data_IF_624816128352
#
_entry.id   IF_624816128352
#
_cell.length_a   1.000
_cell.length_b   1.000
_cell.length_c   1.000
_cell.angle_alpha   90.00
_cell.angle_beta   90.00
_cell.angle_gamma   90.00
#
_symmetry.space_group_name_H-M   'P 1'
#
loop_
_entity.id
_entity.type
_entity.pdbx_description
1 polymer ?
#
# COMPACT_ATOMS: atom_id res chain seq x y z
N UNK A 1 -76.02 -19.41 -11.23
CA UNK A 1 -75.28 -20.83 -11.79
C UNK A 1 -74.23 -20.72 -11.30
N UNK A 2 -73.84 -22.40 -11.49
CA UNK A 2 -72.59 -22.94 -11.18
C UNK A 2 -71.80 -22.97 -12.40
N UNK A 3 -70.44 -22.89 -12.31
CA UNK A 3 -69.32 -23.69 -13.39
C UNK A 3 -68.49 -24.13 -12.96
N UNK A 4 -68.00 -25.06 -12.62
CA UNK A 4 -66.93 -26.12 -11.66
C UNK A 4 -66.20 -26.19 -12.84
N UNK A 5 -64.44 -26.45 -12.38
CA UNK A 5 -63.02 -26.25 -12.73
C UNK A 5 -63.30 -27.83 -13.69
N UNK A 6 -62.16 -27.95 -14.15
CA UNK A 6 -61.85 -29.11 -15.32
C UNK A 6 -60.36 -29.98 -14.40
N UNK A 7 -60.47 -31.36 -14.83
CA UNK A 7 -60.11 -32.27 -14.22
C UNK A 7 -58.17 -32.21 -14.51
N UNK A 8 -57.14 -32.45 -13.67
CA UNK A 8 -55.82 -32.66 -13.77
C UNK A 8 -55.92 -33.97 -14.27
N UNK A 9 -55.26 -34.18 -15.55
CA UNK A 9 -54.66 -35.55 -16.35
C UNK A 9 -53.02 -35.74 -15.82
N UNK A 10 -53.16 -36.97 -14.75
CA UNK A 10 -52.29 -37.49 -14.86
C UNK A 10 -51.26 -37.85 -15.80
N UNK A 11 -50.32 -37.70 -16.50
CA UNK A 11 -49.41 -37.75 -17.36
C UNK A 11 -48.23 -38.82 -16.63
N UNK A 12 -47.90 -39.91 -17.05
CA UNK A 12 -46.56 -40.86 -16.85
C UNK A 12 -45.65 -40.35 -17.21
N UNK A 13 -44.58 -40.35 -17.23
CA UNK A 13 -43.46 -39.53 -17.47
C UNK A 13 -42.77 -41.09 -17.62
N UNK A 14 -42.13 -41.62 -18.61
CA UNK A 14 -41.15 -42.66 -18.72
C UNK A 14 -39.71 -42.17 -18.58
N UNK A 15 -39.11 -42.79 -18.11
CA UNK A 15 -37.80 -42.48 -17.06
C UNK A 15 -36.64 -43.50 -18.47
N UNK A 16 -36.27 -42.55 -19.13
CA UNK A 16 -35.16 -42.89 -19.94
C UNK A 16 -34.26 -43.03 -19.19
N UNK A 17 -33.23 -44.03 -19.43
CA UNK A 17 -31.54 -43.75 -18.68
C UNK A 17 -31.11 -43.38 -19.70
N UNK A 18 -30.52 -41.64 -19.41
CA UNK A 18 -29.04 -41.27 -20.10
C UNK A 18 -27.84 -42.03 -19.43
N UNK A 19 -27.07 -42.07 -20.31
CA UNK A 19 -25.57 -42.85 -19.94
C UNK A 19 -24.55 -41.16 -19.36
N UNK A 20 -24.16 -42.23 -17.79
CA UNK A 20 -22.91 -41.04 -17.59
C UNK A 20 -22.21 -40.65 -18.44
N UNK A 21 -22.52 -39.24 -18.62
CA UNK A 21 -21.46 -38.36 -19.25
C UNK A 21 -20.37 -38.42 -18.23
N UNK A 22 -18.89 -39.21 -18.66
CA UNK A 22 -18.13 -38.64 -18.23
C UNK A 22 -18.09 -37.46 -17.75
N UNK A 23 -17.93 -36.10 -16.77
CA UNK A 23 -17.67 -35.08 -16.45
C UNK A 23 -16.13 -35.72 -16.15
N UNK A 24 -15.28 -34.77 -17.02
CA UNK A 24 -13.82 -35.11 -17.05
C UNK A 24 -14.08 -33.80 -16.48
N UNK A 25 -12.95 -34.09 -15.23
CA UNK A 25 -12.45 -33.32 -14.29
C UNK A 25 -11.46 -32.52 -15.69
N UNK A 26 -12.24 -30.99 -16.02
CA UNK A 26 -11.41 -30.06 -16.22
C UNK A 26 -10.31 -29.66 -15.24
N UNK A 27 -9.00 -30.06 -15.71
CA UNK A 27 -7.76 -29.55 -14.87
C UNK A 27 -7.83 -28.08 -14.75
N UNK A 28 -8.03 -28.05 -13.19
CA UNK A 28 -7.58 -26.47 -13.24
C UNK A 28 -6.24 -26.28 -12.67
N UNK A 29 -6.06 -25.71 -14.31
CA UNK A 29 -4.66 -25.48 -14.11
C UNK A 29 -4.36 -24.24 -12.71
N UNK A 30 -3.00 -25.31 -12.29
CA UNK A 30 -3.04 -24.58 -10.65
C UNK A 30 -2.03 -23.36 -11.50
N UNK A 31 -2.87 -22.38 -11.20
CA UNK A 31 -2.88 -20.57 -11.28
C UNK A 31 -1.65 -20.75 -9.95
N UNK A 32 -0.71 -20.11 -10.60
CA UNK A 32 0.73 -19.73 -10.05
C UNK A 32 1.01 -18.74 -9.11
N UNK A 33 1.13 -18.26 -8.04
CA UNK A 33 0.84 -16.96 -7.59
C UNK A 33 2.44 -16.57 -7.90
N UNK A 34 3.02 -15.18 -8.07
CA UNK A 34 3.76 -14.65 -8.79
C UNK A 34 4.10 -12.84 -7.10
N UNK A 35 4.65 -12.56 -6.28
CA UNK A 35 5.14 -11.91 -5.29
C UNK A 35 5.78 -10.40 -6.64
N UNK A 36 5.35 -9.60 -6.43
CA UNK A 36 5.77 -8.02 -7.26
C UNK A 36 6.13 -7.14 -6.20
N UNK A 37 7.42 -6.48 -6.07
CA UNK A 37 8.06 -5.88 -5.53
C UNK A 37 8.81 -5.03 -5.70
N UNK A 38 8.43 -3.51 -5.13
CA UNK A 38 9.37 -2.05 -5.47
C UNK A 38 10.71 -2.10 -5.07
N UNK A 39 11.51 -2.00 -5.97
CA UNK A 39 13.01 -2.15 -5.35
C UNK A 39 13.13 -0.89 -4.53
N UNK A 40 12.65 0.01 -4.45
CA UNK A 40 12.80 1.41 -3.66
C UNK A 40 14.05 2.27 -3.62
N UNK A 41 15.14 3.36 -4.15
CA UNK A 41 16.29 3.61 -4.93
C UNK A 41 16.93 2.77 -6.03
N UNK A 42 16.87 1.50 -5.90
CA UNK A 42 16.51 0.82 -7.32
C UNK A 42 15.45 0.52 -8.40
N UNK A 43 15.35 1.26 -9.39
CA UNK A 43 14.84 1.64 -10.22
C UNK A 43 13.97 0.70 -10.92
N UNK A 44 13.73 -0.84 -10.22
CA UNK A 44 13.10 -2.12 -10.65
C UNK A 44 11.84 -2.56 -9.78
N UNK A 45 11.01 -3.09 -10.52
CA UNK A 45 10.34 -3.83 -10.17
C UNK A 45 10.51 -5.12 -10.27
N UNK A 46 10.51 -5.84 -9.12
CA UNK A 46 10.99 -7.53 -9.20
C UNK A 46 9.54 -8.46 -9.35
N UNK A 47 9.71 -9.33 -9.77
CA UNK A 47 8.75 -10.57 -9.96
C UNK A 47 9.26 -11.64 -9.39
N UNK A 48 8.70 -12.18 -8.21
CA UNK A 48 8.99 -13.45 -7.80
C UNK A 48 8.04 -14.27 -7.25
N UNK A 49 8.60 -15.92 -7.83
CA UNK A 49 7.56 -16.63 -7.73
C UNK A 49 7.41 -17.57 -6.28
N UNK A 50 6.37 -17.33 -5.93
CA UNK A 50 6.00 -17.67 -4.60
C UNK A 50 6.11 -19.39 -4.41
N UNK A 51 5.96 -19.98 -5.51
CA UNK A 51 6.37 -21.46 -5.24
C UNK A 51 7.78 -21.71 -5.00
N UNK A 52 9.12 -21.35 -5.71
CA UNK A 52 10.26 -21.29 -5.29
C UNK A 52 10.52 -20.20 -3.93
N UNK A 53 9.72 -19.47 -3.54
CA UNK A 53 10.72 -18.47 -2.79
C UNK A 53 9.84 -19.76 -1.21
N UNK A 54 9.12 -20.36 -1.40
CA UNK A 54 8.83 -21.41 -0.12
C UNK A 54 9.44 -22.73 -0.26
N UNK A 55 10.64 -23.12 -1.28
CA UNK A 55 11.00 -24.25 -1.49
C UNK A 55 12.15 -23.89 -0.74
N UNK A 56 12.58 -25.02 -0.04
CA UNK A 56 13.68 -24.59 1.64
C UNK A 56 14.89 -24.46 0.93
N UNK A 57 15.01 -25.38 -0.17
CA UNK A 57 16.69 -25.41 -1.06
C UNK A 57 16.80 -23.59 -1.60
N UNK A 58 15.73 -22.81 -2.07
CA UNK A 58 16.12 -21.22 -2.61
C UNK A 58 16.04 -20.43 -0.83
N UNK A 59 15.89 -21.07 0.43
CA UNK A 59 15.59 -19.90 1.18
C UNK A 59 17.08 -19.25 1.40
N UNK A 60 16.97 -17.61 1.85
CA UNK A 60 18.15 -16.89 1.80
C UNK A 60 19.00 -16.96 0.38
N UNK A 61 18.08 -17.31 -0.68
CA UNK A 61 18.71 -16.88 -2.01
C UNK A 61 18.13 -15.64 -3.06
N UNK A 62 18.46 -15.22 -3.98
CA UNK A 62 17.97 -15.05 -5.20
C UNK A 62 16.80 -16.10 -6.24
N UNK A 63 17.24 -17.28 -6.05
CA UNK A 63 16.90 -18.41 -7.06
C UNK A 63 15.39 -17.86 -7.32
N UNK A 64 14.27 -17.31 -6.52
CA UNK A 64 12.67 -17.26 -6.66
C UNK A 64 12.74 -16.21 -7.66
N UNK A 65 13.64 -14.81 -7.78
CA UNK A 65 13.28 -14.09 -8.56
C UNK A 65 13.13 -14.10 -9.97
N UNK A 66 12.55 -14.13 -10.60
CA UNK A 66 12.18 -14.44 -11.93
C UNK A 66 12.08 -13.34 -13.03
N UNK A 67 12.07 -12.13 -12.80
CA UNK A 67 12.56 -11.23 -13.71
C UNK A 67 12.64 -10.04 -12.68
N UNK A 68 13.47 -8.84 -13.50
CA UNK A 68 13.42 -7.33 -12.95
C UNK A 68 12.78 -6.51 -13.90
N UNK A 69 12.08 -5.51 -13.97
CA UNK A 69 11.38 -4.89 -14.79
C UNK A 69 11.96 -3.70 -14.43
N UNK A 70 12.44 -2.55 -15.26
CA UNK A 70 12.54 -1.17 -15.28
C UNK A 70 11.13 -0.35 -14.83
N UNK A 71 11.05 0.42 -13.73
CA UNK A 71 9.85 1.52 -13.88
C UNK A 71 10.53 2.87 -13.83
N UNK A 72 11.28 3.11 -14.27
CA UNK A 72 12.14 4.47 -14.42
C UNK A 72 12.95 4.43 -15.87
N UNK A 73 12.72 5.97 -16.66
CA UNK A 73 13.44 6.13 -17.96
C UNK A 73 14.84 6.35 -17.42
N UNK A 74 16.11 5.66 -18.43
CA UNK A 74 16.75 6.20 -18.52
C UNK A 74 17.30 7.35 -18.82
N UNK A 75 17.93 8.24 -18.31
CA UNK A 75 18.38 9.52 -18.58
C UNK A 75 19.85 9.50 -19.50
N UNK A 76 19.86 10.72 -20.43
CA UNK A 76 21.18 10.52 -20.93
C UNK A 76 22.52 10.58 -20.58
N UNK A 77 22.24 10.99 -18.89
CA UNK A 77 23.48 11.04 -18.33
C UNK A 77 24.00 9.19 -17.49
N UNK A 78 22.97 8.04 -17.88
CA UNK A 78 23.30 7.00 -17.70
C UNK A 78 22.88 7.20 -16.03
N UNK A 79 22.16 7.99 -15.41
CA UNK A 79 21.35 7.68 -14.00
C UNK A 79 20.16 7.10 -13.97
N UNK A 80 19.80 6.35 -13.72
CA UNK A 80 17.97 5.55 -13.26
C UNK A 80 17.86 6.69 -11.96
N UNK A 81 17.13 7.17 -12.22
CA UNK A 81 16.04 7.78 -10.73
C UNK A 81 15.15 7.71 -10.88
N UNK A 82 14.41 6.44 -10.47
CA UNK A 82 13.26 6.14 -9.94
C UNK A 82 13.39 6.04 -8.59
N UNK A 83 12.72 6.80 -7.65
CA UNK A 83 12.43 5.80 -6.25
C UNK A 83 11.03 5.32 -6.30
N UNK A 84 10.63 3.91 -6.96
CA UNK A 84 9.82 2.89 -6.91
C UNK A 84 9.51 2.58 -5.22
N UNK A 85 8.50 3.20 -4.97
CA UNK A 85 7.43 3.55 -3.72
C UNK A 85 6.75 2.30 -3.64
N UNK A 86 5.32 2.72 -4.14
CA UNK A 86 4.01 1.73 -3.39
C UNK A 86 3.61 1.11 -5.48
N UNK A 87 2.71 0.13 -4.97
CA UNK A 87 2.30 -0.48 -6.05
C UNK A 87 0.76 -0.66 -5.98
N UNK A 88 -0.02 -0.52 -7.03
CA UNK A 88 -1.27 -1.71 -7.23
C UNK A 88 -1.19 -1.95 -8.88
N UNK A 89 -2.16 -3.45 -8.66
CA UNK A 89 -2.28 -3.91 -9.92
C UNK A 89 -3.92 -4.04 -10.02
N UNK A 90 -4.02 -4.07 -11.31
CA UNK A 90 -5.41 -3.77 -12.33
C UNK A 90 -6.29 -5.22 -11.51
N UNK A 91 -7.73 -4.72 -11.76
CA UNK A 91 -8.65 -5.62 -11.06
C UNK A 91 -8.53 -6.86 -12.36
N UNK A 92 -8.55 -7.07 -13.41
CA UNK A 92 -8.49 -8.33 -14.42
C UNK A 92 -6.58 -8.74 -13.93
N UNK A 93 -5.77 -7.99 -13.34
CA UNK A 93 -4.44 -8.84 -12.90
C UNK A 93 -3.35 -7.96 -13.94
N UNK A 94 -3.70 -7.56 -15.34
CA UNK A 94 -3.06 -7.47 -16.36
C UNK A 94 -2.04 -6.24 -16.73
N UNK A 95 -2.37 -5.63 -15.69
CA UNK A 95 -1.43 -4.08 -15.59
C UNK A 95 -0.70 -3.93 -13.93
N UNK A 96 0.23 -3.52 -14.13
CA UNK A 96 0.79 -3.19 -12.79
C UNK A 96 1.23 -1.45 -12.46
N UNK A 97 0.71 -0.73 -11.78
CA UNK A 97 1.09 0.67 -11.30
C UNK A 97 1.92 1.06 -10.41
N UNK A 98 3.10 1.22 -10.88
CA UNK A 98 4.10 2.01 -10.01
C UNK A 98 4.16 3.51 -9.31
N UNK A 99 4.31 3.64 -8.35
CA UNK A 99 4.36 5.28 -8.02
C UNK A 99 5.99 5.22 -7.96
N UNK A 100 6.39 5.91 -8.48
CA UNK A 100 7.93 6.72 -8.79
C UNK A 100 7.95 8.11 -7.90
N UNK A 101 8.26 8.12 -6.70
CA UNK A 101 8.34 9.05 -5.62
C UNK A 101 8.78 9.87 -5.95
N UNK A 102 9.63 10.53 -6.69
CA UNK A 102 10.09 11.88 -7.26
C UNK A 102 10.14 11.51 -8.82
N UNK A 103 9.73 10.61 -9.13
CA UNK A 103 9.81 10.78 -10.67
C UNK A 103 10.91 10.52 -11.74
N UNK A 104 10.97 10.98 -12.56
CA UNK A 104 12.56 11.37 -13.45
C UNK A 104 12.94 12.29 -13.16
N UNK A 105 13.78 12.67 -12.42
CA UNK A 105 14.20 13.54 -11.54
C UNK A 105 15.38 14.57 -12.69
N UNK A 106 15.12 15.67 -13.23
CA UNK A 106 16.35 16.25 -13.22
C UNK A 106 16.85 17.30 -11.72
N UNK A 107 18.37 16.70 -11.66
CA UNK A 107 19.03 16.78 -10.49
C UNK A 107 18.39 18.36 -10.11
N UNK A 108 18.11 19.54 -10.81
CA UNK A 108 18.12 20.98 -10.69
C UNK A 108 16.79 21.26 -10.24
N UNK A 109 15.47 19.96 -11.00
CA UNK A 109 14.54 19.98 -10.72
C UNK A 109 14.22 19.97 -9.42
N UNK A 110 14.62 18.42 -8.70
CA UNK A 110 14.70 18.08 -7.94
C UNK A 110 14.98 18.86 -6.48
N UNK A 111 16.10 20.15 -6.77
CA UNK A 111 16.79 20.83 -5.75
C UNK A 111 16.30 22.11 -6.14
N UNK A 112 15.42 22.20 -6.58
CA UNK A 112 14.55 23.40 -6.50
C UNK A 112 12.91 23.67 -6.51
N UNK A 113 12.00 22.08 -6.63
CA UNK A 113 10.58 22.06 -6.89
C UNK A 113 10.35 20.33 -6.18
N UNK A 114 11.37 19.94 -5.07
CA UNK A 114 10.75 18.72 -5.18
C UNK A 114 10.85 18.25 -6.73
N UNK A 115 10.30 16.33 -6.74
CA UNK A 115 10.66 15.77 -7.83
C UNK A 115 8.76 15.67 -8.26
N UNK A 116 8.34 16.25 -9.54
CA UNK A 116 7.21 15.83 -9.93
C UNK A 116 7.08 14.22 -9.78
N UNK A 117 5.91 13.59 -8.91
CA UNK A 117 5.61 12.24 -9.13
C UNK A 117 5.52 11.47 -10.08
N UNK A 118 5.49 10.43 -10.50
CA UNK A 118 5.58 9.53 -11.49
C UNK A 118 4.97 8.14 -11.37
N UNK A 119 3.82 7.58 -12.29
CA UNK A 119 3.57 6.06 -12.33
C UNK A 119 3.76 5.58 -13.57
N UNK A 120 4.82 4.58 -12.98
CA UNK A 120 5.25 3.41 -14.06
C UNK A 120 4.21 2.84 -14.81
N UNK A 121 3.34 2.61 -15.55
CA UNK A 121 2.21 1.45 -16.24
C UNK A 121 3.17 0.55 -16.38
N UNK A 122 3.26 -1.12 -16.37
CA UNK A 122 3.43 -2.33 -16.76
C UNK A 122 2.78 -3.21 -17.22
N UNK A 123 2.95 -3.50 -18.31
CA UNK A 123 2.57 -5.25 -18.44
C UNK A 123 2.67 -6.35 -17.60
N UNK A 124 1.83 -7.45 -16.84
CA UNK A 124 1.92 -7.71 -16.05
C UNK A 124 2.64 -9.34 -16.62
N UNK A 125 2.43 -9.52 -17.70
CA UNK A 125 2.57 -10.80 -18.20
C UNK A 125 4.35 -10.40 -18.81
N UNK A 126 4.08 -9.55 -19.30
CA UNK A 126 5.70 -8.93 -19.59
C UNK A 126 6.46 -8.72 -18.38
N UNK A 127 6.06 -8.55 -17.34
CA UNK A 127 6.58 -8.45 -16.04
C UNK A 127 6.87 -10.19 -15.33
N UNK A 128 6.29 -10.45 -15.66
CA UNK A 128 6.40 -11.82 -15.41
C UNK A 128 7.34 -12.91 -16.10
N UNK A 129 7.74 -12.15 -17.66
CA UNK A 129 9.01 -13.16 -18.27
C UNK A 129 10.13 -13.56 -18.20
N UNK A 130 10.72 -14.25 -18.02
CA UNK A 130 11.59 -14.29 -17.26
C UNK A 130 13.05 -13.90 -17.98
N UNK A 131 12.46 -13.94 -19.79
CA UNK A 131 13.10 -12.91 -20.51
C UNK A 131 13.58 -11.53 -20.50
N UNK A 132 12.87 -10.71 -19.68
CA UNK A 132 12.96 -9.57 -19.65
C UNK A 132 13.71 -8.99 -18.13
N UNK A 133 15.08 -9.42 -18.25
CA UNK A 133 16.09 -9.29 -17.28
C UNK A 133 16.48 -7.78 -17.85
N UNK A 134 16.25 -6.88 -17.11
CA UNK A 134 16.86 -5.41 -17.47
C UNK A 134 16.13 -4.52 -18.54
N UNK A 135 15.26 -5.10 -19.36
CA UNK A 135 14.60 -4.26 -20.25
C UNK A 135 13.95 -4.08 -20.40
N UNK A 136 13.34 -2.85 -21.08
CA UNK A 136 12.39 -1.64 -20.88
C UNK A 136 10.79 -2.81 -21.67
N UNK A 137 10.71 -4.04 -21.88
CA UNK A 137 9.95 -4.54 -22.46
C UNK A 137 8.24 -4.54 -21.66
N UNK A 138 8.34 -4.53 -20.53
CA UNK A 138 7.20 -4.72 -19.61
C UNK A 138 6.36 -2.91 -19.39
N UNK A 139 7.73 -2.03 -20.07
CA UNK A 139 7.21 -0.65 -19.58
C UNK A 139 6.51 0.05 -20.91
N UNK A 140 5.32 0.17 -20.44
CA UNK A 140 4.44 0.99 -21.15
C UNK A 140 4.37 2.18 -21.48
N UNK A 141 4.52 2.90 -20.52
CA UNK A 141 4.55 4.34 -20.36
C UNK A 141 4.63 4.76 -19.03
N UNK A 142 4.30 6.40 -18.97
CA UNK A 142 4.32 6.69 -17.46
C UNK A 142 3.10 7.62 -17.25
N UNK A 143 2.72 7.66 -16.55
CA UNK A 143 1.43 8.64 -15.99
C UNK A 143 2.35 10.07 -15.18
N UNK A 144 1.69 11.10 -15.31
CA UNK A 144 1.81 12.44 -14.13
C UNK A 144 1.15 11.81 -13.17
N UNK A 145 1.78 12.16 -11.89
CA UNK A 145 0.99 12.51 -10.82
C UNK A 145 0.05 13.51 -10.20
N UNK A 146 0.39 14.65 -10.96
CA UNK A 146 -0.49 15.58 -10.29
C UNK A 146 0.14 16.29 -9.25
N UNK A 147 1.48 16.26 -9.10
CA UNK A 147 1.88 16.33 -7.91
C UNK A 147 3.16 16.61 -7.67
N UNK A 148 3.86 16.64 -6.52
CA UNK A 148 4.94 16.37 -5.95
C UNK A 148 5.37 15.45 -4.57
N UNK A 149 6.75 14.68 -5.07
CA UNK A 149 6.49 13.43 -4.11
C UNK A 149 5.69 12.25 -3.99
N UNK A 150 5.21 11.64 -4.98
CA UNK A 150 4.18 10.88 -5.20
C UNK A 150 4.35 9.80 -3.97
N UNK A 151 3.46 9.29 -3.61
CA UNK A 151 3.86 7.84 -2.75
C UNK A 151 2.38 6.83 -2.07
N UNK A 152 1.27 7.10 -1.73
CA UNK A 152 0.73 6.69 -1.75
C UNK A 152 -0.52 6.65 -3.26
N UNK A 153 -0.96 5.50 -3.07
CA UNK A 153 -1.57 5.06 -4.54
C UNK A 153 -2.80 4.10 -3.98
N UNK A 154 -4.23 4.75 -4.33
CA UNK A 154 -5.27 3.27 -4.44
C UNK A 154 -6.03 3.68 -5.45
N UNK A 155 -7.00 2.47 -6.28
CA UNK A 155 -7.01 2.03 -7.35
C UNK A 155 -8.92 1.81 -7.50
N UNK A 156 -9.16 2.67 -8.58
CA UNK A 156 -10.64 3.07 -8.85
C UNK A 156 -10.79 2.22 -10.17
N UNK A 157 -12.18 2.06 -10.79
CA UNK A 157 -12.27 1.43 -12.13
C UNK A 157 -11.57 1.69 -13.31
N UNK A 158 -11.69 3.35 -13.22
CA UNK A 158 -11.22 4.28 -14.31
C UNK A 158 -9.94 4.97 -14.02
N UNK A 159 -9.72 4.93 -12.59
CA UNK A 159 -8.67 6.02 -12.15
C UNK A 159 -7.64 5.64 -11.36
N UNK A 160 -6.89 6.37 -11.44
CA UNK A 160 -5.59 6.16 -9.90
C UNK A 160 -6.20 7.32 -8.54
N UNK A 161 -5.76 7.11 -7.55
CA UNK A 161 -6.05 7.92 -6.23
C UNK A 161 -4.72 8.42 -5.75
N UNK A 162 -3.67 9.54 -5.97
CA UNK A 162 -2.55 9.61 -5.51
C UNK A 162 -2.45 10.59 -4.73
N UNK A 163 -1.41 10.38 -3.60
CA UNK A 163 -1.05 11.23 -2.57
C UNK A 163 -0.14 11.61 -2.46
N UNK A 164 0.21 12.89 -2.96
CA UNK A 164 1.06 13.87 -3.17
C UNK A 164 1.69 14.84 -2.10
N UNK A 165 3.04 14.15 -1.71
CA UNK A 165 2.94 14.45 -0.11
C UNK A 165 4.33 15.40 0.45
N UNK A 166 4.88 15.96 -0.95
CA UNK A 166 6.00 17.29 -0.80
C UNK A 166 5.84 18.43 -1.30
N UNK A 167 6.30 19.08 -0.46
CA UNK A 167 6.03 20.99 -0.73
C UNK A 167 7.12 21.09 -1.64
N UNK A 168 6.55 21.79 -3.00
CA UNK A 168 7.63 22.47 -3.64
C UNK A 168 7.40 24.03 -3.63
N UNK A 169 6.79 24.94 -2.32
CA UNK A 169 6.48 26.33 -1.90
C UNK A 169 6.40 26.67 -3.23
N UNK A 170 5.73 26.68 -4.31
CA UNK A 170 5.36 27.51 -5.14
C UNK A 170 4.16 26.87 -5.80
N UNK A 171 4.28 25.50 -6.05
CA UNK A 171 3.02 24.86 -7.00
C UNK A 171 1.59 23.79 -6.42
N UNK A 172 2.69 23.28 -5.25
CA UNK A 172 2.31 21.90 -4.30
C UNK A 172 2.39 22.71 -2.64
N UNK A 173 1.39 22.53 -1.62
CA UNK A 173 1.99 22.52 -0.47
C UNK A 173 1.75 21.63 0.34
N UNK A 174 2.46 20.08 -0.46
CA UNK A 174 2.17 18.90 0.76
C UNK A 174 0.97 18.53 1.37
N UNK A 175 -0.01 19.08 0.19
CA UNK A 175 -1.03 18.56 0.68
C UNK A 175 -2.54 18.01 -0.13
N UNK A 176 -1.81 17.59 -1.30
CA UNK A 176 -2.49 17.32 -2.60
C UNK A 176 -2.72 15.73 -2.62
N UNK A 177 -4.06 15.61 -2.92
CA UNK A 177 -4.34 14.33 -3.30
C UNK A 177 -5.19 14.15 -4.74
N UNK A 178 -4.48 13.91 -6.25
CA UNK A 178 -5.00 13.86 -7.28
C UNK A 178 -5.60 12.40 -7.76
N UNK A 179 -6.71 12.83 -8.78
CA UNK A 179 -7.01 11.74 -9.68
C UNK A 179 -6.69 11.21 -10.82
N UNK A 180 -6.01 10.23 -11.41
CA UNK A 180 -5.46 10.63 -12.72
C UNK A 180 -5.90 9.54 -13.72
N UNK A 181 -6.62 9.39 -14.67
CA UNK A 181 -7.44 8.95 -15.56
C UNK A 181 -6.32 7.67 -16.02
N UNK A 182 -6.97 6.27 -15.77
CA UNK A 182 -5.87 5.55 -15.89
C UNK A 182 -5.39 5.25 -17.48
N UNK A 183 -6.16 5.50 -18.67
CA UNK A 183 -6.26 4.98 -19.59
C UNK A 183 -5.89 5.99 -20.55
N UNK A 184 -5.84 7.71 -20.13
CA UNK A 184 -5.48 8.77 -20.80
C UNK A 184 -4.32 9.75 -19.93
N UNK A 185 -3.85 9.05 -19.18
CA UNK A 185 -2.93 9.66 -18.16
C UNK A 185 -3.63 11.48 -18.27
N UNK A 186 -4.98 12.00 -17.88
CA UNK A 186 -5.47 12.89 -17.90
C UNK A 186 -6.03 12.87 -16.48
N UNK A 187 -5.35 14.26 -15.93
CA UNK A 187 -5.98 14.84 -14.39
C UNK A 187 -7.18 14.85 -14.31
N UNK A 188 -8.13 14.57 -13.56
CA UNK A 188 -9.34 15.00 -13.22
C UNK A 188 -9.97 15.23 -12.20
N UNK A 189 -9.47 15.54 -11.32
CA UNK A 189 -9.46 16.28 -10.52
C UNK A 189 -7.91 16.10 -9.34
N UNK A 190 -8.51 17.21 -8.71
CA UNK A 190 -7.50 17.54 -7.51
C UNK A 190 -8.02 18.09 -6.40
N UNK A 191 -7.88 17.39 -5.28
CA UNK A 191 -8.25 17.78 -3.55
C UNK A 191 -6.91 18.55 -3.37
N UNK A 192 -7.55 19.50 -2.17
CA UNK A 192 -6.49 20.29 -1.42
C UNK A 192 -6.51 20.11 -0.06
N UNK A 193 -5.78 19.35 0.63
CA UNK A 193 -5.95 19.07 2.11
C UNK A 193 -6.00 19.98 2.76
N UNK A 194 -6.72 20.65 3.88
CA UNK A 194 -6.99 21.85 4.92
C UNK A 194 -5.26 21.65 5.43
N UNK A 195 -4.41 23.16 5.34
CA UNK A 195 -3.24 23.09 6.14
C UNK A 195 -3.37 23.61 7.29
N UNK A 196 -2.38 22.63 8.23
CA UNK A 196 -2.80 22.64 9.40
C UNK A 196 -3.61 21.56 9.83
N UNK A 197 -3.68 21.45 11.68
CA UNK A 197 -4.19 20.68 11.93
C UNK A 197 -4.88 21.04 13.33
N UNK A 198 -6.01 20.98 14.02
CA UNK A 198 -6.06 21.50 15.33
C UNK A 198 -5.61 20.85 16.20
N UNK A 199 -4.44 21.97 17.33
CA UNK A 199 -3.56 21.43 18.25
C UNK A 199 -2.30 21.45 17.51
N UNK A 200 -2.08 21.73 16.46
CA UNK A 200 -0.77 21.93 15.61
C UNK A 200 -0.25 23.68 15.58
N UNK A 201 1.01 23.64 16.30
CA UNK A 201 1.62 25.14 16.25
C UNK A 201 2.12 25.45 14.71
N UNK A 202 2.09 25.81 13.76
CA UNK A 202 2.53 26.25 12.77
C UNK A 202 3.46 26.91 12.55
N UNK A 203 3.71 27.71 13.86
CA UNK A 203 5.45 28.61 14.31
C UNK A 203 6.04 27.49 14.34
N UNK A 204 5.91 26.37 14.04
CA UNK A 204 7.21 25.15 13.91
C UNK A 204 8.48 25.39 13.81
N UNK A 205 9.68 25.51 13.80
CA UNK A 205 10.53 25.39 13.48
C UNK A 205 11.39 24.04 13.77
N UNK A 206 11.04 23.12 13.19
CA UNK A 206 11.84 21.52 13.42
C UNK A 206 12.58 21.53 12.14
N UNK A 207 14.15 21.54 12.49
CA UNK A 207 14.55 21.56 11.21
C UNK A 207 14.47 19.38 10.33
N UNK A 208 14.23 20.13 9.40
CA UNK A 208 13.44 18.45 8.98
C UNK A 208 14.99 18.11 8.81
N UNK A 209 15.33 16.82 10.05
CA UNK A 209 16.05 15.64 9.72
C UNK A 209 16.13 15.02 8.65
N UNK A 210 16.03 14.81 7.29
CA UNK A 210 15.76 13.55 7.10
C UNK A 210 16.33 12.50 7.30
N UNK A 211 15.54 11.21 8.01
CA UNK A 211 16.23 10.02 8.36
C UNK A 211 16.88 9.66 7.21
N UNK A 212 16.91 10.17 6.16
CA UNK A 212 17.64 9.52 4.56
C UNK A 212 18.74 10.36 4.49
N UNK A 213 19.94 10.83 4.99
CA UNK A 213 20.82 11.17 5.22
C UNK A 213 20.70 12.74 5.08
N UNK A 214 21.84 13.72 4.38
CA UNK A 214 22.18 14.62 4.58
C UNK A 214 20.96 15.61 3.99
N UNK A 215 20.19 16.61 4.48
CA UNK A 215 19.12 17.02 3.38
C UNK A 215 19.26 17.02 2.26
N UNK A 216 18.41 16.53 1.98
CA UNK A 216 18.68 16.85 0.15
C UNK A 216 17.87 18.07 -0.61
N UNK A 217 18.60 19.18 -0.27
CA UNK A 217 18.18 20.94 -0.06
C UNK A 217 17.16 20.97 0.49
N UNK A 218 17.64 21.06 1.86
CA UNK A 218 16.56 21.90 2.81
C UNK A 218 16.02 23.51 2.72
N UNK A 219 16.55 23.79 1.29
CA UNK A 219 16.29 24.80 0.51
C UNK A 219 14.61 24.77 0.30
N UNK A 220 14.33 23.75 -0.33
CA UNK A 220 12.83 23.06 -0.53
C UNK A 220 12.15 23.15 0.09
N UNK A 221 12.36 22.18 1.28
CA UNK A 221 11.81 21.64 2.15
C UNK A 221 11.80 22.52 3.77
N UNK A 222 12.16 23.74 3.40
CA UNK A 222 12.62 25.20 4.26
C UNK A 222 11.05 25.38 4.68
N UNK A 223 10.60 25.78 5.42
CA UNK A 223 9.74 25.55 6.39
C UNK A 223 8.75 27.22 6.10
N UNK A 224 8.07 27.03 5.21
CA UNK A 224 7.14 27.76 5.07
C UNK A 224 5.88 26.79 4.35
N UNK A 225 4.45 26.50 5.36
CA UNK A 225 4.39 26.68 6.73
C UNK A 225 5.25 25.40 7.63
N UNK A 226 6.34 24.89 7.34
CA UNK A 226 6.80 23.86 8.25
C UNK A 226 6.23 22.49 7.96
N UNK A 227 6.66 21.27 8.57
CA UNK A 227 6.65 20.32 9.50
C UNK A 227 5.74 20.21 10.32
N UNK A 228 4.49 19.65 10.11
CA UNK A 228 3.18 19.72 11.20
C UNK A 228 2.00 20.73 10.75
N UNK A 229 2.41 21.95 9.95
CA UNK A 229 1.62 22.35 9.24
C UNK A 229 1.06 22.31 7.75
N UNK A 230 1.48 21.28 7.38
CA UNK A 230 1.00 20.50 5.85
C UNK A 230 1.05 19.34 6.18
N UNK A 231 -0.42 18.46 5.40
CA UNK A 231 -0.63 17.03 6.08
C UNK A 231 0.87 16.22 5.72
N UNK A 232 1.21 16.62 4.42
CA UNK A 232 2.24 15.64 4.29
C UNK A 232 1.85 13.96 4.32
N UNK A 233 0.62 13.91 2.86
CA UNK A 233 -0.57 12.76 2.91
C UNK A 233 0.57 11.84 2.35
N UNK A 234 0.24 10.55 2.79
CA UNK A 234 1.06 9.15 2.77
C UNK A 234 -0.03 7.87 2.24
N UNK A 235 0.31 7.39 2.59
CA UNK A 235 -0.68 6.25 2.87
C UNK A 235 -2.24 6.34 2.06
N UNK A 236 -3.13 5.60 1.25
CA UNK A 236 -3.83 5.89 1.31
C UNK A 236 -5.19 4.51 0.97
N UNK A 237 -6.16 4.99 1.35
CA UNK A 237 -7.56 3.50 1.64
C UNK A 237 -8.77 4.34 0.94
N UNK A 238 -9.47 3.03 0.53
CA UNK A 238 -11.03 3.47 0.07
C UNK A 238 -11.83 2.67 0.86
N UNK A 239 -12.61 3.66 1.48
CA UNK A 239 -13.88 3.09 2.48
C UNK A 239 -15.02 3.07 1.36
N UNK A 240 -15.54 2.26 2.58
CA UNK A 240 -17.55 1.96 1.57
C UNK A 240 -18.52 2.49 2.68
N UNK A 241 -19.34 3.56 2.95
CA UNK A 241 -20.18 3.50 3.83
C UNK A 241 -21.53 2.74 3.77
N UNK A 242 -22.13 2.83 4.71
CA UNK A 242 -23.83 1.94 4.38
C UNK A 242 -24.53 2.18 3.76
N UNK A 243 -24.40 2.97 3.36
CA UNK A 243 -25.27 3.78 2.62
C UNK A 243 -24.58 3.84 0.90
N UNK A 244 -23.87 3.09 0.34
CA UNK A 244 -22.76 3.14 -0.48
C UNK A 244 -22.20 4.06 -0.60
N UNK A 245 -21.74 4.90 -0.12
CA UNK A 245 -20.90 5.84 -0.60
C UNK A 245 -19.77 5.68 -0.51
N UNK A 246 -18.71 6.10 -1.19
CA UNK A 246 -17.28 5.81 -0.99
C UNK A 246 -16.49 7.01 -0.96
N UNK A 247 -15.81 6.78 0.20
CA UNK A 247 -14.43 7.75 0.45
C UNK A 247 -13.12 7.28 0.65
N UNK A 248 -11.91 8.57 0.17
CA UNK A 248 -11.29 8.52 0.43
C UNK A 248 -10.40 8.58 1.77
N UNK A 249 -9.69 8.09 2.39
CA UNK A 249 -8.95 8.37 3.52
C UNK A 249 -7.61 8.70 3.17
N UNK A 250 -6.88 9.81 3.83
CA UNK A 250 -5.15 9.81 3.39
C UNK A 250 -4.38 9.70 4.83
N UNK A 251 -3.75 9.10 5.07
CA UNK A 251 -2.71 8.92 6.01
C UNK A 251 -1.66 10.55 6.50
N UNK A 252 -2.28 11.44 7.07
CA UNK A 252 -1.43 12.64 6.80
C UNK A 252 0.37 12.74 8.06
N UNK A 253 1.16 12.61 7.40
CA UNK A 253 2.13 12.30 8.59
C UNK A 253 2.70 13.53 9.07
N UNK A 254 2.26 14.59 8.37
CA UNK A 254 2.71 16.33 8.85
C UNK A 254 1.95 16.57 9.82
N UNK A 255 0.41 16.27 10.11
CA UNK A 255 -0.50 16.45 11.21
C UNK A 255 -1.23 15.30 11.71
N UNK A 256 -0.75 14.27 11.88
CA UNK A 256 -0.93 13.09 13.10
C UNK A 256 -2.56 13.07 12.75
N UNK A 257 -2.99 12.99 11.68
CA UNK A 257 -4.40 12.70 11.19
C UNK A 257 -4.48 12.13 10.21
N UNK A 258 -5.86 11.49 9.79
CA UNK A 258 -6.13 11.25 9.05
C UNK A 258 -7.46 11.84 7.99
N UNK A 259 -7.50 11.98 7.04
CA UNK A 259 -8.12 13.20 6.02
C UNK A 259 -9.15 12.32 5.90
N UNK A 260 -10.63 12.55 5.54
CA UNK A 260 -11.59 11.93 4.98
C UNK A 260 -12.33 12.80 3.67
N UNK A 261 -11.78 12.43 2.92
CA UNK A 261 -12.48 12.64 1.53
C UNK A 261 -14.06 12.13 0.78
N UNK A 262 -14.70 12.89 0.57
CA UNK A 262 -15.97 12.68 -0.42
C UNK A 262 -15.53 12.37 -1.85
N UNK A 263 -15.56 11.14 -2.47
CA UNK A 263 -15.07 10.86 -3.30
C UNK A 263 -16.11 10.96 -4.48
N UNK A 264 -17.40 11.23 -4.28
CA UNK A 264 -18.10 11.67 -5.15
C UNK A 264 -18.06 13.29 -5.83
N UNK A 265 -18.38 14.00 -4.41
CA UNK A 265 -17.61 15.16 -4.78
C UNK A 265 -16.19 16.07 -5.37
N UNK A 266 -15.87 15.10 -5.10
CA UNK A 266 -14.03 15.00 -5.91
C UNK A 266 -13.83 14.38 -7.13
N UNK A 267 -15.03 13.82 -7.80
CA UNK A 267 -14.79 13.11 -9.18
C UNK A 267 -15.81 14.65 -9.29
N UNK A 268 -16.67 15.24 -9.05
CA UNK A 268 -17.40 16.44 -9.68
C UNK A 268 -16.68 17.59 -9.96
N UNK A 269 -14.96 17.87 -9.28
CA UNK A 269 -14.04 18.60 -9.66
C UNK A 269 -14.03 19.61 -8.14
N UNK A 270 -14.53 19.30 -7.45
CA UNK A 270 -14.36 20.07 -5.77
C UNK A 270 -13.07 19.70 -5.57
N UNK A 271 -12.90 20.78 -5.12
CA UNK A 271 -11.37 20.87 -4.29
C UNK A 271 -11.29 20.79 -3.38
N UNK A 272 -12.51 21.47 -2.48
CA UNK A 272 -12.43 21.34 -1.00
C UNK A 272 -13.66 20.51 -0.41
N UNK A 273 -13.05 18.87 -0.77
CA UNK A 273 -13.99 18.41 -0.34
C UNK A 273 -13.40 17.12 0.92
N UNK A 274 -12.80 17.40 2.01
CA UNK A 274 -12.25 17.30 2.68
C UNK A 274 -13.36 17.64 4.16
N UNK A 275 -14.11 16.35 4.51
CA UNK A 275 -15.32 16.20 5.25
C UNK A 275 -15.00 16.26 6.65
N UNK A 276 -13.67 16.33 7.11
CA UNK A 276 -13.20 15.52 8.55
C UNK A 276 -11.93 15.25 8.78
N UNK A 277 -11.00 15.27 9.98
CA UNK A 277 -9.99 14.67 10.37
C UNK A 277 -9.93 14.08 11.24
N UNK A 278 -9.52 12.79 11.55
CA UNK A 278 -9.73 11.74 12.64
C UNK A 278 -8.10 12.05 13.03
N UNK A 279 -7.96 12.30 14.92
CA UNK A 279 -6.67 12.02 15.19
C UNK A 279 -6.23 11.07 15.35
N UNK A 280 -4.78 10.33 15.02
CA UNK A 280 -4.18 9.07 14.94
C UNK A 280 -3.27 9.70 16.05
N UNK A 281 -2.43 8.58 16.53
CA UNK A 281 -1.41 8.27 17.54
C UNK A 281 0.12 9.27 16.45
N UNK A 282 0.71 8.47 15.82
CA UNK A 282 2.03 9.49 15.63
C UNK A 282 2.02 9.79 13.87
N UNK A 283 2.45 10.64 13.49
CA UNK A 283 2.36 10.68 11.80
C UNK A 283 2.48 9.29 10.92
N UNK A 284 0.76 9.45 11.02
CA UNK A 284 0.45 8.06 9.97
C UNK A 284 0.81 7.80 9.01
N UNK A 285 1.32 6.17 8.56
CA UNK A 285 1.94 6.40 7.14
C UNK A 285 1.36 4.93 6.20
N UNK A 286 0.97 3.93 6.78
CA UNK A 286 0.41 2.80 5.55
C UNK A 286 -1.25 3.10 6.22
N UNK A 287 -1.68 2.89 5.42
CA UNK A 287 -3.10 2.19 5.55
C UNK A 287 -4.02 1.33 4.73
N UNK A 288 -4.60 0.35 4.89
CA UNK A 288 -5.75 -0.45 3.97
C UNK A 288 -6.87 -0.22 4.78
N UNK A 289 -7.96 -0.46 3.76
CA UNK A 289 -9.26 -1.21 4.08
C UNK A 289 -9.36 -2.75 4.19
N UNK A 290 -10.32 -3.33 5.16
CA UNK A 290 -11.05 -4.34 5.19
C UNK A 290 -11.72 -4.40 3.70
N UNK A 291 -11.72 -5.50 3.41
CA UNK A 291 -12.35 -6.12 2.10
C UNK A 291 -13.63 -5.78 1.71
N UNK A 292 -14.43 -5.62 2.64
CA UNK A 292 -16.24 -5.10 3.01
C UNK A 292 -16.05 -3.16 2.65
N UNK A 293 -14.50 -2.83 3.07
CA UNK A 293 -14.15 -1.56 3.15
C UNK A 293 -15.26 -0.34 3.84
N UNK A 294 -15.89 -1.11 5.41
CA UNK A 294 -16.08 -0.49 5.89
C UNK A 294 -15.16 -0.22 7.43
N UNK A 295 -14.03 -0.65 7.13
CA UNK A 295 -13.16 -0.39 8.26
C UNK A 295 -11.85 0.15 8.14
N UNK A 296 -11.02 1.26 7.91
CA UNK A 296 -10.00 1.65 7.81
C UNK A 296 -8.75 1.53 9.04
N UNK A 297 -7.77 0.57 8.64
CA UNK A 297 -6.54 0.34 9.63
C UNK A 297 -5.61 1.34 9.10
N UNK A 298 -4.90 1.95 10.32
CA UNK A 298 -3.70 3.08 10.27
C UNK A 298 -2.91 2.52 11.27
N UNK A 299 -1.12 2.56 10.40
CA UNK A 299 -0.08 2.27 11.09
C UNK A 299 0.09 3.79 11.62
N UNK A 300 0.57 4.06 12.92
CA UNK A 300 1.18 5.09 13.37
C UNK A 300 2.17 5.01 12.72
N UNK A 301 3.20 5.93 12.55
CA UNK A 301 4.25 6.31 12.25
C UNK A 301 5.70 6.89 13.15
N UNK A 302 6.60 7.84 12.47
CA UNK A 302 7.64 8.84 13.31
C UNK A 302 7.27 10.15 13.00
N UNK A 303 6.60 10.85 14.14
CA UNK A 303 6.29 12.29 14.10
C UNK A 303 7.67 13.31 13.61
N UNK A 304 7.27 13.77 12.60
CA UNK A 304 8.43 14.62 11.89
C UNK A 304 8.19 15.95 13.65
N UNK A 305 7.74 15.96 14.29
CA UNK A 305 7.82 17.18 14.88
C UNK A 305 8.97 17.39 16.27
N UNK A 306 8.58 15.92 17.12
CA UNK A 306 9.68 15.65 18.20
C UNK A 306 10.20 14.29 17.76
N UNK A 307 10.27 13.72 16.79
CA UNK A 307 11.09 12.53 16.44
C UNK A 307 10.25 11.10 16.98
N UNK A 308 8.91 11.47 18.19
CA UNK A 308 8.10 10.39 18.78
C UNK A 308 7.83 9.20 17.26
N UNK A 309 7.80 7.87 18.01
CA UNK A 309 7.77 7.05 17.30
C UNK A 309 6.33 5.69 17.57
N UNK A 310 5.49 5.56 16.74
CA UNK A 310 4.46 4.95 16.92
C UNK A 310 4.40 3.52 17.08
N UNK A 311 3.38 2.88 18.17
CA UNK A 311 4.05 1.35 18.47
C UNK A 311 1.84 1.12 18.18
N UNK A 312 1.32 1.64 17.93
CA UNK A 312 0.20 1.74 17.80
C UNK A 312 -0.88 1.31 16.51
N UNK A 313 -1.55 0.77 16.02
CA UNK A 313 -2.57 0.85 14.68
C UNK A 313 -3.91 1.97 15.02
N UNK A 314 -4.46 2.38 14.50
CA UNK A 314 -5.89 2.65 14.57
C UNK A 314 -6.81 1.97 13.62
N UNK A 315 -8.23 2.04 14.24
CA UNK A 315 -8.92 1.39 13.11
C UNK A 315 -10.39 2.02 13.06
N UNK A 316 -10.52 2.66 12.04
CA UNK A 316 -11.55 3.92 11.84
C UNK A 316 -12.93 3.13 11.59
N UNK A 317 -14.34 3.32 11.49
CA UNK A 317 -15.33 3.06 11.16
C UNK A 317 -15.44 4.06 10.02
N UNK A 318 -15.90 3.71 9.15
CA UNK A 318 -16.24 4.58 8.23
C UNK A 318 -17.28 4.93 8.04
N UNK A 319 -18.62 4.69 8.28
CA UNK A 319 -20.15 5.37 8.58
C UNK A 319 -19.67 6.25 9.23
N UNK A 320 -18.96 6.05 10.93
CA UNK A 320 -18.61 7.47 11.43
C UNK A 320 -18.11 8.32 11.02
N UNK A 321 -17.12 7.97 10.19
CA UNK A 321 -16.22 8.97 9.44
C UNK A 321 -16.79 9.96 8.40
N UNK A 322 -17.35 9.00 7.54
CA UNK A 322 -18.59 9.81 7.24
C UNK A 322 -19.30 10.82 7.70
N UNK A 323 -19.84 10.74 8.94
CA UNK A 323 -20.77 11.43 9.56
C UNK A 323 -20.14 12.83 10.23
N UNK A 324 -18.99 12.94 9.96
CA UNK A 324 -17.66 13.85 10.92
C UNK A 324 -18.26 13.82 12.20
N UNK A 325 -18.34 12.36 12.79
CA UNK A 325 -18.23 11.98 13.87
C UNK A 325 -17.01 12.13 14.64
N UNK A 326 -16.91 12.53 15.84
CA UNK A 326 -15.51 13.14 16.72
C UNK A 326 -14.71 11.29 17.09
N UNK A 327 -16.00 10.39 17.25
CA UNK A 327 -15.40 8.80 17.62
C UNK A 327 -15.42 7.77 16.47
N UNK A 328 -14.85 8.31 15.24
CA UNK A 328 -14.50 7.54 13.96
C UNK A 328 -13.23 7.02 14.93
N UNK A 329 -12.46 6.73 15.35
CA UNK A 329 -11.30 5.48 15.88
C UNK A 329 -12.43 4.88 16.65
N UNK A 330 -12.63 3.53 16.51
CA UNK A 330 -13.03 2.30 17.18
C UNK A 330 -12.71 1.95 17.44
N UNK A 331 -11.16 1.64 17.33
CA UNK A 331 -10.46 0.69 17.90
C UNK A 331 -8.60 1.53 18.17
N UNK A 332 -7.71 1.02 18.98
CA UNK A 332 -6.30 1.60 18.85
C UNK A 332 -5.48 0.72 19.86
N UNK A 333 -4.82 -0.30 19.03
CA UNK A 333 -4.07 -1.56 19.51
C UNK A 333 -2.45 -1.71 19.34
N UNK A 334 -1.88 -1.93 20.76
CA UNK A 334 -0.03 -1.71 20.82
C UNK A 334 0.30 -2.96 19.93
N UNK A 335 1.05 -2.89 19.13
CA UNK A 335 1.89 -4.10 18.18
C UNK A 335 3.48 -3.73 17.90
N UNK A 336 3.54 -5.36 18.15
CA UNK A 336 5.19 -5.38 17.86
C UNK A 336 5.99 -5.51 18.99
N UNK A 337 5.05 -4.82 20.21
CA UNK A 337 5.74 -5.13 21.90
C UNK A 337 4.50 -5.17 23.05
N UNK A 338 5.09 -5.63 24.12
CA UNK A 338 3.98 -5.48 25.30
C UNK A 338 4.70 -4.25 25.81
N UNK A 339 5.36 -3.65 25.31
CA UNK A 339 5.59 -2.43 26.04
C UNK A 339 5.00 -1.21 25.78
N UNK A 340 4.35 -0.19 26.17
CA UNK A 340 3.64 0.56 25.14
C UNK A 340 4.94 1.76 25.53
N UNK A 341 5.55 2.08 25.88
CA UNK A 341 7.18 2.54 26.11
C UNK A 341 7.78 2.56 24.79
N UNK A 342 8.35 0.91 24.38
CA UNK A 342 8.93 0.39 23.26
C UNK A 342 8.33 1.01 21.88
N UNK A 343 9.08 2.11 21.21
CA UNK A 343 8.89 2.41 19.72
C UNK A 343 8.75 0.85 19.17
N UNK A 344 8.21 0.55 17.92
CA UNK A 344 7.57 -0.43 17.27
C UNK A 344 7.73 0.23 15.87
N UNK A 345 7.18 1.18 15.24
CA UNK A 345 7.34 1.85 13.97
C UNK A 345 6.71 0.90 13.30
N UNK A 346 4.98 0.74 13.20
CA UNK A 346 4.21 -0.17 12.58
C UNK A 346 4.39 1.02 10.67
N UNK A 347 4.12 -0.06 10.18
CA UNK A 347 4.74 0.54 8.16
C UNK A 347 3.19 -0.18 7.93
N UNK A 348 3.15 -0.81 6.56
CA UNK A 348 2.39 -0.67 5.70
C UNK A 348 1.38 -2.51 6.32
N UNK A 349 0.38 -1.81 6.40
CA UNK A 349 -0.64 -2.94 6.91
C UNK A 349 -1.57 -3.75 5.76
N UNK A 350 -1.82 -5.26 5.51
CA UNK A 350 -3.03 -5.52 4.64
C UNK A 350 -3.44 -6.40 5.17
N UNK A 351 -4.63 -7.14 4.92
CA UNK A 351 -5.89 -7.35 5.27
C UNK A 351 -5.99 -8.69 4.77
N UNK A 352 -6.10 -9.52 5.29
CA UNK A 352 -6.62 -10.83 4.98
C UNK A 352 -8.07 -10.88 4.10
N UNK A 353 -7.76 -11.24 2.88
CA UNK A 353 -8.99 -11.88 2.17
C UNK A 353 -10.58 -11.83 2.87
N UNK A 354 -10.45 -12.65 3.90
CA UNK A 354 -11.96 -13.09 4.42
C UNK A 354 -11.59 -12.15 5.62
N UNK A 355 -11.09 -11.20 5.64
CA UNK A 355 -11.18 -9.66 6.51
C UNK A 355 -11.09 -10.03 7.80
N UNK A 356 -10.45 -10.61 8.20
CA UNK A 356 -10.53 -11.42 9.73
C UNK A 356 -9.22 -11.02 10.70
N UNK A 357 -7.98 -10.81 9.48
CA UNK A 357 -6.64 -10.19 10.23
C UNK A 357 -5.72 -9.44 9.55
N UNK A 358 -5.31 -8.46 10.17
CA UNK A 358 -4.55 -7.28 9.72
C UNK A 358 -2.82 -8.01 9.90
N UNK A 359 -2.15 -8.01 9.10
CA UNK A 359 -0.87 -8.61 8.87
C UNK A 359 -0.12 -7.35 8.68
N UNK A 360 1.05 -6.69 9.98
CA UNK A 360 1.38 -5.49 9.87
C UNK A 360 2.79 -5.87 10.22
N UNK A 361 3.85 -5.09 9.57
CA UNK A 361 5.29 -5.20 9.60
C UNK A 361 5.35 -3.83 10.33
N UNK A 362 6.56 -4.32 11.64
CA UNK A 362 7.06 -3.54 12.79
C UNK A 362 8.05 -3.29 12.24
N UNK A 363 8.74 -1.90 12.06
CA UNK A 363 10.43 -1.99 11.48
C UNK A 363 11.26 -1.63 12.43
N UNK A 364 11.06 -0.82 13.48
CA UNK A 364 12.15 -1.05 14.34
C UNK A 364 11.77 -2.29 15.53
N UNK A 365 10.71 -3.19 16.17
CA UNK A 365 10.83 -4.01 15.98
C UNK A 365 10.88 -5.46 15.33
N UNK A 366 11.35 -5.66 14.25
CA UNK A 366 11.72 -6.43 13.08
C UNK A 366 10.72 -7.73 13.50
N UNK A 367 9.71 -7.43 13.65
CA UNK A 367 8.63 -8.35 13.67
C UNK A 367 7.21 -8.17 12.70
N UNK A 368 6.68 -9.21 12.84
CA UNK A 368 5.29 -8.80 12.14
C UNK A 368 4.31 -9.31 12.87
N UNK A 369 3.20 -8.23 13.25
CA UNK A 369 2.10 -8.62 14.08
C UNK A 369 1.31 -9.11 13.38
N UNK A 370 0.37 -9.90 13.63
CA UNK A 370 -0.41 -10.50 12.91
C UNK A 370 -2.48 -10.40 14.21
N UNK A 371 -3.50 -9.07 13.87
CA UNK A 371 -4.37 -8.62 14.93
C UNK A 371 -5.47 -9.26 14.27
N UNK A 372 -6.22 -9.84 15.51
CA UNK A 372 -7.43 -10.72 14.85
C UNK A 372 -8.25 -9.06 15.00
N UNK A 373 -9.03 -8.83 13.53
CA UNK A 373 -9.84 -7.65 13.96
C UNK A 373 -10.99 -7.70 14.91
N UNK A 374 -11.79 -9.22 14.78
CA UNK A 374 -13.13 -9.37 15.64
C UNK A 374 -12.64 -8.67 17.06
N UNK A 375 -11.94 -9.31 17.62
CA UNK A 375 -11.22 -8.93 19.06
C UNK A 375 -10.41 -7.42 19.19
N UNK A 376 -9.86 -7.29 18.17
CA UNK A 376 -9.50 -5.68 18.30
C UNK A 376 -10.77 -4.34 17.92
N UNK A 377 -11.85 -4.84 17.46
CA UNK A 377 -12.89 -4.28 17.22
C UNK A 377 -13.56 -4.71 18.68
N UNK A 378 -13.33 -5.37 19.55
CA UNK A 378 -14.60 -5.67 20.47
C UNK A 378 -13.57 -4.91 21.52
N UNK A 379 -12.92 -4.39 21.09
CA UNK A 379 -11.83 -3.89 22.35
C UNK A 379 -10.95 -4.75 23.24
N UNK A 380 -10.60 -6.14 22.65
CA UNK A 380 -9.99 -7.33 23.64
C UNK A 380 -8.63 -6.34 23.85
N UNK A 381 -7.33 -6.10 24.59
CA UNK A 381 -6.62 -6.03 24.79
C UNK A 381 -5.34 -7.04 23.89
N UNK A 382 -5.56 -8.14 23.83
CA UNK A 382 -5.32 -9.51 23.12
C UNK A 382 -5.49 -9.05 22.02
N UNK A 383 -5.94 -8.40 21.12
CA UNK A 383 -6.23 -8.35 20.01
C UNK A 383 -5.02 -9.00 18.52
N UNK A 384 -3.65 -8.50 19.25
CA UNK A 384 -2.95 -8.97 18.41
C UNK A 384 -2.19 -10.70 19.02
N UNK A 385 -2.98 -11.49 17.65
CA UNK A 385 -3.28 -12.65 18.51
C UNK A 385 -1.64 -13.37 18.27
N UNK A 386 -0.69 -12.79 17.19
CA UNK A 386 0.79 -13.34 16.88
C UNK A 386 1.54 -12.66 16.68
N UNK A 387 3.11 -12.56 17.03
CA UNK A 387 3.78 -12.04 16.77
C UNK A 387 5.16 -12.99 16.13
N UNK A 388 5.57 -12.04 15.06
CA UNK A 388 6.41 -13.37 13.84
C UNK A 388 7.58 -12.35 13.84
N UNK A 389 8.68 -13.35 14.75
CA UNK A 389 10.10 -12.34 14.85
C UNK A 389 10.39 -12.30 12.80
N UNK A 390 10.92 -11.59 12.82
CA UNK A 390 12.05 -11.91 11.30
C UNK A 390 13.58 -11.69 11.72
N UNK A 391 14.06 -12.87 10.69
CA UNK A 391 15.87 -12.80 11.70
C UNK A 391 16.34 -12.58 9.85
N UNK A 392 17.07 -12.55 9.43
CA UNK A 392 18.06 -12.20 8.53
C UNK A 392 19.15 -13.40 8.76
N UNK A 393 19.35 -14.01 7.94
CA UNK A 393 20.68 -14.81 7.81
C UNK A 393 22.29 -14.50 8.42
N UNK A 394 22.47 -13.23 8.07
CA UNK A 394 23.61 -12.01 8.07
C UNK A 394 23.32 -11.65 9.65
N UNK A 395 22.90 -11.83 10.74
CA UNK A 395 22.44 -11.13 11.97
C UNK A 395 22.06 -9.82 12.00
N UNK A 396 21.41 -8.88 10.75
CA UNK A 396 21.25 -7.40 10.68
C UNK A 396 19.78 -7.10 10.59
N UNK A 397 19.43 -6.08 11.35
CA UNK A 397 17.64 -6.04 11.39
C UNK A 397 17.06 -6.15 9.92
N UNK A 398 15.99 -6.76 10.43
CA UNK A 398 15.39 -7.26 9.48
C UNK A 398 14.58 -6.01 8.54
N UNK A 399 13.87 -5.06 8.92
CA UNK A 399 13.47 -3.92 9.22
C UNK A 399 12.04 -3.81 8.03
N UNK A 400 11.29 -4.66 8.51
CA UNK A 400 9.87 -4.98 7.69
C UNK A 400 9.05 -3.32 8.01
N UNK A 401 8.45 -3.70 6.20
CA UNK A 401 7.83 -2.70 5.60
C UNK A 401 6.79 -2.89 4.87
N UNK A 402 6.72 -3.29 3.52
CA UNK A 402 5.11 -3.35 2.98
C UNK A 402 4.70 -5.12 3.57
N UNK A 403 3.68 -4.92 3.16
CA UNK A 403 3.20 -6.24 3.56
C UNK A 403 1.86 -6.31 2.06
N UNK A 404 1.57 -7.85 1.73
CA UNK A 404 0.43 -8.18 1.33
C UNK A 404 0.13 -9.55 1.16
N UNK A 405 -0.98 -9.77 1.10
CA UNK A 405 -1.42 -10.96 1.50
C UNK A 405 -2.34 -11.92 0.16
N UNK A 406 -1.77 -13.26 -0.26
CA UNK A 406 -1.99 -14.01 -0.97
C UNK A 406 -3.50 -14.18 -1.08
N UNK A 407 -4.35 -13.91 -2.67
CA UNK A 407 -5.66 -14.36 -2.72
C UNK A 407 -5.86 -15.21 -2.07
N UNK A 408 -5.76 -16.64 -1.75
CA UNK A 408 -6.52 -17.95 -1.53
C UNK A 408 -6.23 -17.48 0.33
N UNK A 409 -5.46 -16.21 1.01
CA UNK A 409 -5.75 -16.22 2.19
C UNK A 409 -4.28 -16.59 3.57
N UNK A 410 -3.50 -17.90 2.09
CA UNK A 410 -2.11 -18.65 2.55
C UNK A 410 -1.27 -17.57 3.18
N UNK A 411 -0.44 -16.93 3.04
CA UNK A 411 1.13 -16.66 2.73
C UNK A 411 0.41 -15.16 2.66
N UNK A 412 1.02 -14.31 3.86
CA UNK A 412 1.78 -13.41 3.57
C UNK A 412 3.13 -12.68 3.38
N UNK A 413 3.20 -12.02 2.46
CA UNK A 413 4.54 -11.57 2.08
C UNK A 413 4.88 -9.94 2.53
N UNK A 414 5.92 -10.28 3.06
CA UNK A 414 6.68 -8.96 4.16
C UNK A 414 8.22 -8.40 3.00
N UNK A 415 8.13 -7.17 2.97
CA UNK A 415 9.74 -6.47 1.95
C UNK A 415 10.10 -6.14 3.49
N UNK A 416 11.67 -6.30 3.44
CA UNK A 416 12.68 -5.70 4.22
C UNK A 416 14.19 -5.55 3.91
N UNK A 417 14.39 -4.43 4.55
CA UNK A 417 15.66 -3.96 3.85
C UNK A 417 17.14 -3.45 5.15
N UNK A 418 17.91 -3.25 4.63
CA UNK A 418 18.95 -2.54 5.97
C UNK A 418 18.82 -0.74 6.31
N UNK A 419 17.57 -1.08 5.40
CA UNK A 419 17.58 0.74 5.59
C UNK A 419 18.56 1.37 4.54
N UNK A 420 18.51 2.61 4.68
CA UNK A 420 19.46 3.28 3.85
C UNK A 420 20.83 3.36 4.06
N UNK A 421 21.43 2.06 2.59
CA UNK A 421 22.55 1.66 2.44
C UNK A 421 22.66 2.61 0.50
N UNK A 422 23.72 2.45 0.36
CA UNK A 422 24.52 3.37 -1.19
C UNK A 422 23.60 2.73 -1.91
N UNK A 423 23.19 3.19 -2.79
CA UNK A 423 21.64 3.55 -4.08
C UNK A 423 21.95 2.03 -5.02
N UNK A 424 23.38 1.60 -5.27
CA UNK A 424 23.56 0.52 -5.78
C UNK A 424 23.49 -1.09 -5.85
N UNK A 425 23.23 -1.17 -4.10
CA UNK A 425 23.22 -2.96 -4.07
C UNK A 425 21.87 -3.41 -3.47
N UNK A 426 21.64 -4.41 -3.99
CA UNK A 426 20.30 -5.58 -4.20
C UNK A 426 20.57 -6.03 -2.99
N UNK A 427 19.94 -5.73 -1.91
CA UNK A 427 20.22 -6.09 -0.56
C UNK A 427 19.26 -6.33 0.40
N UNK A 428 17.87 -5.98 -0.13
CA UNK A 428 16.69 -5.89 0.56
C UNK A 428 16.04 -7.44 0.18
N UNK A 429 15.16 -7.90 1.01
CA UNK A 429 14.88 -9.39 1.37
C UNK A 429 13.20 -8.97 1.34
N UNK A 430 12.64 -10.04 0.82
CA UNK A 430 11.23 -10.41 1.10
C UNK A 430 10.81 -11.55 1.64
N UNK A 431 10.15 -11.25 2.96
CA UNK A 431 9.89 -12.39 3.79
C UNK A 431 8.69 -13.45 3.66
N UNK A 432 8.60 -14.77 3.36
CA UNK A 432 6.91 -15.05 3.17
C UNK A 432 6.47 -16.15 4.13
N UNK A 433 5.67 -15.51 4.82
CA UNK A 433 4.73 -16.40 6.32
C UNK A 433 4.04 -16.68 6.17
N UNK A 434 3.96 -18.31 5.93
CA UNK A 434 2.46 -19.06 6.16
C UNK A 434 1.49 -18.88 7.44
N UNK A 435 0.52 -17.98 7.00
CA UNK A 435 -0.64 -17.57 8.26
C UNK A 435 -1.20 -18.66 9.41
N UNK A 436 -1.30 -19.94 8.54
CA UNK A 436 -1.40 -21.04 9.17
C UNK A 436 -0.79 -21.88 10.33
N UNK A 437 0.64 -21.43 10.12
CA UNK A 437 1.69 -22.11 11.37
C UNK A 437 1.89 -21.18 11.48
N UNK A 438 1.93 -19.21 11.10
CA UNK A 438 2.43 -18.20 11.90
C UNK A 438 3.80 -18.21 11.77
N UNK A 439 4.16 -18.77 10.83
CA UNK A 439 6.10 -19.05 10.87
C UNK A 439 6.38 -18.61 9.73
N UNK A 440 7.72 -17.94 9.53
CA UNK A 440 8.60 -17.99 8.39
C UNK A 440 8.60 -19.18 7.62
N UNK A 441 8.16 -19.03 6.22
CA UNK A 441 8.27 -20.18 5.61
C UNK A 441 10.01 -20.15 4.04
N UNK A 442 9.85 -19.04 3.89
CA UNK A 442 10.81 -18.77 2.78
C UNK A 442 11.30 -17.08 3.20
N UNK A 443 12.59 -17.33 2.66
CA UNK A 443 12.91 -15.72 2.33
C UNK A 443 13.96 -15.29 1.16
N UNK A 444 13.80 -14.37 0.22
CA UNK A 444 13.91 -13.98 -0.75
C UNK A 444 15.30 -13.20 -0.30
N UNK A 445 16.44 -13.02 -1.26
CA UNK A 445 17.12 -11.94 -1.21
C UNK A 445 17.43 -11.57 -2.40
N UNK A 446 18.48 -9.91 -2.22
CA UNK A 446 18.46 -9.26 -3.33
C UNK A 446 17.59 -8.91 -4.26
N UNK A 447 16.17 -8.46 -3.45
CA UNK A 447 15.28 -7.72 -4.05
C UNK A 447 15.37 -6.12 -3.52
N UNK A 448 16.14 -5.31 -4.60
CA UNK A 448 16.05 -3.91 -4.76
C UNK A 448 17.07 -3.52 -3.64
N UNK A 449 16.94 -2.46 -3.30
CA UNK A 449 18.18 -1.80 -1.87
C UNK A 449 17.12 -1.64 -0.52
N UNK A 450 16.13 -0.94 -0.46
CA UNK A 450 14.96 -0.81 0.58
C UNK A 450 13.66 -1.36 0.17
N UNK A 451 13.07 -2.37 -0.39
CA UNK A 451 12.15 -3.07 -1.21
C UNK A 451 10.54 -2.35 0.09
N UNK A 452 9.64 -1.49 -0.83
CA UNK A 452 8.58 -1.10 -0.31
C UNK A 452 7.06 -1.64 -0.39
N UNK A 453 6.55 -1.41 -1.85
CA UNK A 453 5.41 -1.76 -2.17
C UNK A 453 5.50 -3.02 -2.56
N UNK A 454 4.47 -4.24 -2.23
CA UNK A 454 4.07 -5.63 -2.69
C UNK A 454 2.62 -5.96 -3.04
N UNK A 455 2.40 -6.18 -4.20
CA UNK A 455 1.45 -6.83 -4.36
C UNK A 455 1.50 -8.67 -4.77
N UNK A 456 0.50 -9.67 -4.96
CA UNK A 456 0.68 -10.81 -5.35
C UNK A 456 -0.55 -10.89 -6.81
N UNK A 457 0.08 -11.53 -7.22
CA UNK A 457 -1.01 -11.78 -8.62
C UNK A 457 -0.77 -13.65 -8.71
N UNK A 458 -1.73 -13.60 -9.75
CA UNK A 458 -2.47 -15.25 -10.03
C UNK A 458 -1.86 -14.90 -11.15
N UNK A 459 -1.55 -16.33 -11.89
CA UNK A 459 -1.79 -16.38 -13.03
C UNK A 459 -2.17 -18.54 -13.92
#
# INVERSE_FOLDING_TARGET
MASRPPLVQCGMLLIASLPAALCGAQEVEDSQTYILATGRRLPYLYAISLADAVEPANNNTANAIVSRSKVALERLDGRLLGDPANLVVSEDGGTVYVVNHHGSIDNAEFTQHGGRGQIAVLDVDAVLDPRNDKTHNALQGHLDSGGFGAIGMALLPDMLVIANAENNLTEDGGNRITFVDRRTGSLRGTVELALGSPGFDCDYPVPYVSPYGPPRNLAILAPDPGWGCFPDPNGLALGRASNGNAYVFSANGGTNDVSVIDLARALEGDRLVEIGRIPTQFAPWGMAATPDGRHIIVAGGRSQKDNSVGNMISIIDVDRAAAGAGNAEVARILVGTEDPEEPTLPMIPSVTPNGEEVILPNLFANNVSIVSLELALAGDPDAEVARVPLVRADGRPARPRGSAVTSDGRYAVISGGPGMQPFSQEIGHVYVIDLGSRGVVGTVTGVGNDPYGLATVSR
#
